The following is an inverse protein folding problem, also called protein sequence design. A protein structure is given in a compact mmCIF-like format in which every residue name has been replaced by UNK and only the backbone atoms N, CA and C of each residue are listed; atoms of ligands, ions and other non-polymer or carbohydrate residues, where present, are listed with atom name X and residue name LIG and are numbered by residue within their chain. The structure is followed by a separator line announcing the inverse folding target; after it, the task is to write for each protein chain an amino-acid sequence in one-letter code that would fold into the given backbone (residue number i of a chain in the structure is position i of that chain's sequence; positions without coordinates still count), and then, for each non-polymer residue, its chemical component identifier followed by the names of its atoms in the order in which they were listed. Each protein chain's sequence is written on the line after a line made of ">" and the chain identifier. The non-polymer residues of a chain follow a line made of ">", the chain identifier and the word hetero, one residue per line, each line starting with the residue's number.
data_IF_970620719943
#
_entry.id   IF_970620719943
#
_cell.length_a   1.000
_cell.length_b   1.000
_cell.length_c   1.000
_cell.angle_alpha   90.00
_cell.angle_beta   90.00
_cell.angle_gamma   90.00
#
_symmetry.space_group_name_H-M   'P 1'
#
loop_
_entity.id
_entity.type
_entity.pdbx_description
1 polymer ?
#
# COMPACT_ATOMS: atom_id res chain seq x y z
N UNK A 1 7.42 7.62 8.65
CA UNK A 1 7.72 6.67 9.39
C UNK A 1 6.83 5.10 9.20
N UNK A 2 7.29 4.18 8.71
CA UNK A 2 6.21 2.83 8.41
C UNK A 2 6.37 1.87 10.04
N UNK A 3 5.12 2.36 11.21
CA UNK A 3 5.34 1.12 12.30
C UNK A 3 4.72 -0.13 11.86
N UNK A 4 4.96 -0.94 12.90
CA UNK A 4 4.33 -2.76 12.44
C UNK A 4 2.63 -2.56 12.09
N UNK A 5 1.79 -2.11 12.92
CA UNK A 5 0.80 -1.48 12.61
C UNK A 5 0.24 -1.01 11.56
N UNK A 6 1.21 -0.03 10.58
CA UNK A 6 0.99 1.25 9.89
C UNK A 6 0.41 -0.05 8.82
N UNK A 7 -1.09 0.73 7.83
CA UNK A 7 -1.53 -0.16 6.96
C UNK A 7 -0.60 -0.55 5.89
N UNK A 8 0.25 0.53 5.24
CA UNK A 8 0.94 0.20 4.30
C UNK A 8 2.32 -1.10 4.85
N UNK A 9 2.27 -1.46 6.12
CA UNK A 9 3.47 -1.89 6.17
C UNK A 9 3.04 -4.05 5.74
N UNK A 10 4.08 -4.11 5.47
CA UNK A 10 4.24 -5.43 4.36
C UNK A 10 3.28 -5.35 2.85
N UNK A 11 3.30 -3.87 2.63
CA UNK A 11 2.56 -3.60 1.06
C UNK A 11 3.22 -3.09 0.56
N UNK A 12 3.31 -3.72 -1.08
CA UNK A 12 4.19 -2.73 -2.22
C UNK A 12 3.81 -1.52 -2.29
N UNK A 13 4.78 -0.43 -2.73
CA UNK A 13 4.52 0.96 -2.71
C UNK A 13 3.27 1.14 -3.84
N UNK A 14 3.79 0.46 -4.89
CA UNK A 14 3.06 0.81 -6.10
C UNK A 14 1.39 0.40 -5.83
N UNK A 15 1.11 -0.60 -5.29
CA UNK A 15 -0.21 -0.93 -4.81
C UNK A 15 -1.04 0.47 -3.66
N UNK A 16 -0.43 0.52 -2.66
CA UNK A 16 -0.85 1.37 -1.79
C UNK A 16 -1.34 3.31 -2.33
N UNK A 17 0.09 3.46 -2.91
CA UNK A 17 -0.01 4.59 -4.22
C UNK A 17 -1.11 5.04 -4.89
N UNK A 18 -1.50 3.27 -5.58
CA UNK A 18 -2.61 3.07 -6.48
C UNK A 18 -4.10 3.34 -5.72
N UNK A 19 -4.01 2.86 -4.93
CA UNK A 19 -5.13 2.83 -3.61
C UNK A 19 -5.54 3.92 -2.74
N UNK A 20 -4.62 4.55 -2.23
CA UNK A 20 -5.08 5.82 -1.46
C UNK A 20 -4.59 7.36 -2.65
N UNK A 21 -3.86 7.02 -3.85
CA UNK A 21 -3.76 7.95 -4.71
C UNK A 21 -3.07 9.06 -4.27
N UNK A 22 -1.66 8.67 -3.86
CA UNK A 22 -0.83 9.45 -3.44
C UNK A 22 0.63 9.22 -4.52
N UNK A 23 1.24 10.10 -4.88
CA UNK A 23 2.54 10.19 -5.43
C UNK A 23 3.71 9.68 -4.56
N UNK A 24 4.48 8.56 -4.61
CA UNK A 24 5.71 7.89 -3.81
C UNK A 24 6.92 8.82 -4.20
N UNK A 25 7.88 9.93 -3.70
CA UNK A 25 8.89 10.32 -3.95
C UNK A 25 10.17 9.36 -3.90
N UNK A 26 10.38 8.78 -2.75
CA UNK A 26 11.58 7.87 -2.01
C UNK A 26 11.13 7.42 -1.14
N UNK A 27 12.06 5.92 -0.59
CA UNK A 27 12.14 5.68 0.59
C UNK A 27 13.65 5.85 1.28
N UNK A 28 13.39 5.84 2.56
CA UNK A 28 14.41 5.63 3.48
C UNK A 28 14.20 4.08 4.01
N UNK A 29 15.46 2.92 3.99
CA UNK A 29 15.24 1.76 4.87
C UNK A 29 16.84 1.32 4.92
N UNK A 30 16.95 1.28 6.06
CA UNK A 30 18.32 0.25 6.57
C UNK A 30 19.83 0.95 5.90
N UNK A 31 19.60 2.31 6.21
CA UNK A 31 20.57 3.23 5.97
C UNK A 31 20.53 3.60 4.32
N UNK A 32 19.96 3.02 3.10
CA UNK A 32 20.11 3.70 1.52
C UNK A 32 18.65 4.24 1.32
N UNK A 33 18.64 5.18 0.38
CA UNK A 33 17.53 6.08 0.07
C UNK A 33 16.86 4.82 -1.49
N UNK A 34 15.92 4.74 -1.69
CA UNK A 34 14.99 4.09 -2.65
C UNK A 34 14.53 5.21 -3.92
N UNK A 35 14.79 4.87 -4.88
CA UNK A 35 14.26 5.76 -5.85
C UNK A 35 13.68 5.67 -6.99
N UNK A 36 12.96 5.99 -7.80
CA UNK A 36 12.63 5.77 -9.65
C UNK A 36 11.88 4.73 -9.35
N UNK A 37 12.25 3.25 -10.30
CA UNK A 37 11.50 2.11 -10.68
C UNK A 37 11.32 1.50 -9.57
N UNK A 38 12.23 1.61 -9.34
CA UNK A 38 12.87 0.01 -8.02
C UNK A 38 11.59 0.29 -6.58
N UNK A 39 11.38 1.97 -6.49
CA UNK A 39 10.66 2.09 -5.28
C UNK A 39 9.56 1.89 -5.39
N UNK A 40 8.67 1.81 -6.37
CA UNK A 40 7.27 0.93 -6.75
C UNK A 40 7.16 -0.54 -6.50
N UNK A 41 8.68 -1.12 -6.80
CA UNK A 41 8.35 -2.41 -6.26
C UNK A 41 8.71 -3.07 -5.07
N UNK A 42 9.01 -2.18 -3.94
CA UNK A 42 9.72 -2.41 -3.08
C UNK A 42 8.35 -2.56 -1.74
N UNK A 43 8.79 -3.54 -0.94
CA UNK A 43 7.84 -3.68 0.00
C UNK A 43 8.24 -3.12 1.01
N UNK A 44 7.16 -2.19 1.88
CA UNK A 44 7.61 -1.44 3.41
C UNK A 44 7.59 -2.55 4.31
N UNK A 45 8.40 -2.47 5.11
CA UNK A 45 8.84 -3.08 6.53
C UNK A 45 8.71 -1.74 7.86
N UNK A 46 8.52 -2.30 8.86
CA UNK A 46 8.90 -1.62 9.82
C UNK A 46 9.98 -0.72 10.04
N UNK A 47 10.10 0.77 10.15
CA UNK A 47 11.05 1.35 10.40
C UNK A 47 11.18 1.96 9.03
N UNK A 48 10.97 1.93 7.96
CA UNK A 48 11.23 2.32 6.62
C UNK A 48 10.97 3.83 6.88
N UNK A 49 11.01 4.57 6.01
CA UNK A 49 10.40 6.24 5.64
C UNK A 49 9.98 6.29 4.78
N UNK A 50 8.88 5.97 4.22
CA UNK A 50 7.90 6.27 2.77
C UNK A 50 7.77 7.99 2.61
N UNK A 51 8.37 8.85 1.74
CA UNK A 51 8.63 10.60 1.00
C UNK A 51 7.53 10.19 0.16
N UNK A 52 6.61 11.58 0.19
CA UNK A 52 5.35 10.98 -1.11
C UNK A 52 4.85 12.50 -0.61
N UNK A 53 4.11 12.78 -1.64
CA UNK A 53 3.22 13.79 -1.65
C UNK A 53 1.57 13.60 -2.13
N UNK A 54 0.46 13.74 -1.45
CA UNK A 54 -0.91 13.19 -1.23
C UNK A 54 -1.79 15.00 -1.22
N UNK A 55 -2.67 14.86 -2.56
CA UNK A 55 -3.70 15.99 -1.87
C UNK A 55 -3.96 16.09 -0.29
N UNK A 56 -4.21 17.13 0.24
CA UNK A 56 -4.40 17.62 1.45
C UNK A 56 -5.59 16.74 2.02
N UNK A 57 -6.72 16.76 1.24
CA UNK A 57 -8.05 16.26 1.82
C UNK A 57 -7.98 14.54 1.89
N UNK A 58 -7.14 14.10 1.55
CA UNK A 58 -7.04 12.46 1.46
C UNK A 58 -5.62 12.43 2.27
N UNK A 59 -5.29 12.83 3.71
CA UNK A 59 -4.15 12.77 4.42
C UNK A 59 -4.62 11.65 5.30
N UNK A 60 -5.74 11.56 5.81
CA UNK A 60 -6.39 10.18 6.65
C UNK A 60 -6.12 9.46 6.16
N UNK A 61 -6.08 9.30 4.96
CA UNK A 61 -6.16 7.78 3.74
C UNK A 61 -5.11 7.38 4.49
N UNK A 62 -3.98 8.05 4.86
CA UNK A 62 -2.42 7.37 5.59
C UNK A 62 -2.63 6.27 6.61
N UNK A 63 -3.74 6.78 7.45
CA UNK A 63 -3.92 5.55 8.61
C UNK A 63 -4.83 4.79 8.45
N UNK A 64 -5.85 5.39 7.87
CA UNK A 64 -7.14 4.33 7.77
C UNK A 64 -7.50 4.73 6.15
N UNK A 65 -6.67 3.68 5.48
CA UNK A 65 -6.83 3.32 3.71
C UNK A 65 -8.38 2.97 3.98
N UNK A 66 -9.26 3.24 2.98
CA UNK A 66 -10.24 2.81 2.40
C UNK A 66 -10.08 1.10 2.01
N UNK A 67 -10.35 0.45 2.86
CA UNK A 67 -10.39 -0.74 1.85
C UNK A 67 -11.81 -1.11 0.62
N UNK A 68 -10.90 -0.74 -0.03
CA UNK A 68 -11.99 -1.27 -1.29
C UNK A 68 -12.35 -2.62 -1.50
N UNK A 69 -13.67 -3.14 -0.62
CA UNK A 69 -15.01 -4.18 -0.22
C UNK A 69 -15.06 -4.47 -1.90
N UNK A 70 -14.01 -4.89 -2.84
CA UNK A 70 -14.43 -5.15 -4.24
C UNK A 70 -13.56 -5.87 -4.66
N UNK A 71 -12.98 -7.82 -5.19
CA UNK A 71 -14.24 -8.51 -5.58
C UNK A 71 -13.15 -9.61 -4.81
N UNK A 72 -13.70 -10.38 -3.48
CA UNK A 72 -13.61 -11.85 -3.89
C UNK A 72 -15.00 -12.51 -3.89
N UNK A 73 -15.17 -12.25 -5.44
CA UNK A 73 -16.30 -13.47 -5.40
C UNK A 73 -15.60 -14.97 -5.81
N UNK A 74 -15.38 -15.67 -4.24
CA UNK A 74 -15.18 -17.04 -4.69
C UNK A 74 -16.83 -17.96 -5.25
N UNK A 75 -16.18 -18.23 -6.44
CA UNK A 75 -16.73 -18.69 -7.09
C UNK A 75 -17.09 -20.18 -6.27
N UNK A 76 -18.32 -20.31 -5.90
CA UNK A 76 -19.10 -21.63 -4.99
C UNK A 76 -19.71 -22.78 -6.49
N UNK A 77 -19.21 -23.43 -6.63
CA UNK A 77 -19.54 -24.18 -7.73
C UNK A 77 -20.91 -24.80 -7.32
N UNK A 78 -21.79 -24.68 -8.21
CA UNK A 78 -22.79 -25.62 -7.94
C UNK A 78 -22.66 -26.84 -8.46
N UNK A 79 -22.87 -27.88 -7.31
CA UNK A 79 -23.36 -28.89 -7.74
C UNK A 79 -24.76 -29.40 -7.33
N UNK A 80 -25.49 -29.63 -8.89
CA UNK A 80 -26.77 -29.73 -8.56
C UNK A 80 -26.58 -31.52 -7.89
N UNK A 81 -27.58 -32.13 -7.35
CA UNK A 81 -27.88 -33.39 -6.92
C UNK A 81 -29.09 -34.19 -7.80
N UNK A 82 -28.74 -34.79 -8.39
CA UNK A 82 -29.88 -35.89 -8.96
C UNK A 82 -31.75 -36.11 -8.62
#
# INVERSE_FOLDING_TARGET
>A
MITPNHPFCGQRVQDVARSVDFVPLYIEANCQTIHSWELLSFVLKSGDVLYLTIPAHRLEQLWNPVKDDCLSVSHQSLQSPV
#
